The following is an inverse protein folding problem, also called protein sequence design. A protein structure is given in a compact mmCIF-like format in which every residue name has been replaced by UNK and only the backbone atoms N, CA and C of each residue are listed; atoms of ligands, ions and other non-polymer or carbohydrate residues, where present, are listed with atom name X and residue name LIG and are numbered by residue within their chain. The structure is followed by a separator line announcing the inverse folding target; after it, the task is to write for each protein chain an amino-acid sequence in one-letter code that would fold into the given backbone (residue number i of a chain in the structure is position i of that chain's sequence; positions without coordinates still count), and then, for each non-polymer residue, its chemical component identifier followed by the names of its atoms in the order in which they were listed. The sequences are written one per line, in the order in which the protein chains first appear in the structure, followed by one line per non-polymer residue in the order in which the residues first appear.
data_IF_061944177782
#
_entry.id   IF_061944177782
#
_cell.length_a   1.000
_cell.length_b   1.000
_cell.length_c   1.000
_cell.angle_alpha   90.00
_cell.angle_beta   90.00
_cell.angle_gamma   90.00
#
_symmetry.space_group_name_H-M   'P 1'
#
loop_
_entity.id
_entity.type
_entity.pdbx_description
1 polymer ?
#
# COMPACT_ATOMS: atom_id res chain seq x y z
N UNK A 1 25.73 37.74 6.89
CA UNK A 1 24.73 36.96 6.15
C UNK A 1 24.24 36.09 7.01
N UNK A 2 24.00 35.74 8.08
CA UNK A 2 23.76 34.62 8.95
C UNK A 2 22.77 34.65 9.83
N UNK A 3 21.74 35.81 9.84
CA UNK A 3 20.50 35.50 9.71
C UNK A 3 19.40 34.87 9.37
N UNK A 4 19.23 35.01 8.23
CA UNK A 4 18.12 34.72 6.96
C UNK A 4 18.17 32.89 7.44
N UNK A 5 19.27 32.13 8.01
CA UNK A 5 19.48 31.08 7.96
C UNK A 5 18.95 29.80 9.01
N UNK A 6 18.93 30.74 9.91
CA UNK A 6 18.46 30.45 11.38
C UNK A 6 16.67 30.84 10.80
N UNK A 7 16.20 31.90 10.75
CA UNK A 7 14.61 31.87 10.57
C UNK A 7 13.98 30.94 9.76
N UNK A 8 14.86 30.43 8.51
CA UNK A 8 14.11 29.11 7.47
C UNK A 8 14.56 27.77 8.50
N UNK A 9 14.65 27.77 9.08
CA UNK A 9 14.82 26.37 9.85
C UNK A 9 14.25 26.53 10.81
N UNK A 10 13.54 27.47 11.73
CA UNK A 10 12.89 27.32 12.49
C UNK A 10 11.40 27.58 12.64
N UNK A 11 11.02 27.82 10.96
CA UNK A 11 9.64 28.01 10.43
C UNK A 11 9.48 26.39 9.82
N UNK A 12 10.93 25.90 9.47
CA UNK A 12 10.65 24.29 9.13
C UNK A 12 10.61 23.58 10.11
N UNK A 13 10.98 23.87 11.16
CA UNK A 13 10.85 22.71 12.63
C UNK A 13 9.00 23.04 12.82
N UNK A 14 8.75 24.62 13.32
CA UNK A 14 7.35 24.79 13.59
C UNK A 14 6.55 24.28 12.18
N UNK A 15 6.86 24.04 11.12
CA UNK A 15 5.75 23.01 10.19
C UNK A 15 5.74 21.74 10.34
N UNK A 16 6.66 21.38 10.59
CA UNK A 16 7.17 19.73 10.88
C UNK A 16 6.01 19.45 12.28
N UNK A 17 6.25 20.11 13.16
CA UNK A 17 5.59 19.89 14.49
C UNK A 17 4.20 20.07 14.87
N UNK A 18 3.40 21.17 13.60
CA UNK A 18 2.08 21.19 12.87
C UNK A 18 1.35 19.97 12.77
N UNK A 19 2.61 19.29 12.26
CA UNK A 19 2.13 18.37 10.88
C UNK A 19 2.22 17.19 11.26
N UNK A 20 2.92 17.38 12.41
CA UNK A 20 3.01 16.03 13.28
C UNK A 20 1.46 15.95 14.71
N UNK A 21 1.48 17.25 14.85
CA UNK A 21 0.40 17.15 15.91
C UNK A 21 -1.27 16.63 14.83
N UNK A 22 -0.98 17.06 13.80
CA UNK A 22 -1.90 16.96 12.91
C UNK A 22 -2.50 15.01 12.37
N UNK A 23 -1.65 14.40 12.45
CA UNK A 23 -0.93 13.09 12.17
C UNK A 23 -1.64 12.51 13.11
N UNK A 24 -1.57 13.22 14.58
CA UNK A 24 -1.83 12.53 15.72
C UNK A 24 -3.58 13.01 16.02
N UNK A 25 -3.66 13.92 15.55
CA UNK A 25 -5.09 14.13 15.82
C UNK A 25 -5.86 13.70 14.54
N UNK A 26 -5.57 12.88 13.62
CA UNK A 26 -6.50 12.56 12.49
C UNK A 26 -6.86 11.28 12.94
N UNK A 27 -5.35 10.73 14.04
CA UNK A 27 -5.60 9.17 14.32
C UNK A 27 -6.57 8.98 15.67
N UNK A 28 -6.29 9.84 16.29
CA UNK A 28 -7.24 10.27 17.50
C UNK A 28 -8.73 10.64 17.13
N UNK A 29 -8.99 11.03 16.17
CA UNK A 29 -10.31 11.76 16.01
C UNK A 29 -11.19 10.23 15.39
N UNK A 30 -10.07 9.28 14.70
CA UNK A 30 -10.82 7.75 13.80
C UNK A 30 -11.03 6.40 15.17
N UNK A 31 -10.05 6.69 16.51
CA UNK A 31 -9.87 5.83 17.19
C UNK A 31 -11.68 5.74 18.00
N UNK A 32 -12.04 4.15 18.11
CA UNK A 32 -13.22 4.07 18.69
C UNK A 32 -13.16 5.22 20.61
N UNK A 33 -14.19 5.37 20.94
CA UNK A 33 -15.07 5.74 21.84
C UNK A 33 -14.14 5.37 22.98
N UNK A 34 -14.04 5.74 23.87
CA UNK A 34 -13.83 5.18 25.21
C UNK A 34 -11.78 4.21 25.47
N UNK A 35 -11.09 4.98 23.93
CA UNK A 35 -9.66 4.28 23.93
C UNK A 35 -8.48 5.11 24.58
N UNK A 36 -8.16 4.24 25.43
CA UNK A 36 -6.61 4.79 26.45
C UNK A 36 -5.32 4.77 25.74
N UNK A 37 -5.18 4.36 25.27
CA UNK A 37 -3.85 4.16 24.47
C UNK A 37 -4.21 3.81 23.06
N UNK A 38 -3.04 4.20 22.27
CA UNK A 38 -2.77 3.59 20.83
C UNK A 38 -1.54 3.76 20.59
N UNK A 39 -0.92 2.34 20.13
CA UNK A 39 0.55 2.28 19.46
C UNK A 39 0.16 1.68 18.41
N UNK A 40 1.17 2.99 17.30
CA UNK A 40 0.71 2.91 15.82
C UNK A 40 1.98 2.74 15.07
N UNK A 41 2.10 2.22 13.82
CA UNK A 41 3.72 2.13 13.04
C UNK A 41 2.98 2.78 11.32
N UNK A 42 2.89 4.00 11.18
CA UNK A 42 2.57 4.76 10.35
C UNK A 42 4.48 4.34 8.99
N UNK A 43 3.82 3.59 8.09
CA UNK A 43 5.10 3.64 6.90
C UNK A 43 4.40 4.39 5.61
N UNK A 44 5.55 5.12 5.18
CA UNK A 44 5.85 5.68 3.62
C UNK A 44 6.68 5.39 3.24
N UNK A 45 6.92 4.56 1.84
CA UNK A 45 8.00 4.18 1.46
C UNK A 45 7.38 4.02 -0.79
N UNK A 46 7.64 4.78 -1.27
CA UNK A 46 7.35 5.07 -2.70
C UNK A 46 5.53 5.16 -2.52
N UNK A 47 5.18 4.21 -3.26
CA UNK A 47 3.75 4.33 -3.25
C UNK A 47 3.39 3.27 -2.14
N UNK A 48 3.63 2.65 -0.93
CA UNK A 48 3.57 2.26 0.23
C UNK A 48 2.85 3.28 1.23
N UNK A 49 1.93 2.76 1.85
CA UNK A 49 0.73 3.83 2.34
C UNK A 49 0.65 3.00 3.43
N UNK A 50 1.15 2.10 5.03
CA UNK A 50 0.61 1.55 5.48
C UNK A 50 0.29 2.17 6.79
N UNK A 51 -0.57 1.71 7.62
CA UNK A 51 -0.71 2.12 9.39
C UNK A 51 -1.22 0.32 10.19
N UNK A 52 -0.04 -0.29 10.63
CA UNK A 52 -0.27 -0.83 11.78
C UNK A 52 -0.57 -0.09 12.87
N UNK A 53 -1.83 -0.74 13.44
CA UNK A 53 -1.94 -0.43 14.84
C UNK A 53 -2.34 -1.25 15.78
N UNK A 54 -2.40 -0.70 17.48
CA UNK A 54 -2.76 -1.35 18.36
C UNK A 54 -4.06 -0.74 19.27
N UNK A 55 -4.75 -0.98 19.70
CA UNK A 55 -5.31 0.41 20.36
C UNK A 55 -6.32 -0.66 21.66
N UNK A 56 -6.03 0.23 22.83
CA UNK A 56 -6.15 -0.29 24.29
C UNK A 56 -7.31 0.60 24.97
N UNK A 57 -8.31 -0.08 25.48
CA UNK A 57 -9.62 0.63 25.92
C UNK A 57 -9.83 0.23 27.62
N UNK A 58 -10.21 0.02 28.57
CA UNK A 58 -10.24 0.15 29.39
C UNK A 58 -10.71 -1.25 30.06
N UNK A 59 -11.18 -2.00 28.94
CA UNK A 59 -11.50 -3.17 29.19
C UNK A 59 -10.79 -4.46 28.25
N UNK A 60 -9.15 -3.75 27.86
CA UNK A 60 -8.46 -4.79 27.04
C UNK A 60 -8.14 -4.17 25.90
N UNK A 61 -6.92 -4.97 24.73
CA UNK A 61 -7.58 -4.22 23.57
C UNK A 61 -8.47 -4.34 22.60
N UNK A 62 -8.77 -3.67 21.99
CA UNK A 62 -9.71 -3.40 20.80
C UNK A 62 -10.27 -4.41 19.94
N UNK A 63 -11.06 -5.15 19.91
CA UNK A 63 -11.22 -5.99 19.11
C UNK A 63 -12.67 -6.13 18.27
N UNK A 64 -12.92 -5.01 18.01
CA UNK A 64 -14.02 -4.61 17.60
C UNK A 64 -13.88 -4.52 15.59
N UNK A 65 -14.78 -4.00 14.67
CA UNK A 65 -14.16 -3.92 13.38
C UNK A 65 -13.57 -2.69 12.93
N UNK A 66 -12.82 -3.64 11.91
CA UNK A 66 -11.54 -3.21 11.27
C UNK A 66 -11.83 -1.03 11.32
N UNK A 67 -10.43 -0.38 11.72
CA UNK A 67 -10.39 1.03 11.20
C UNK A 67 -9.64 1.24 10.31
N UNK A 68 -10.46 2.11 9.53
CA UNK A 68 -8.91 2.93 8.69
C UNK A 68 -8.52 4.42 9.27
N UNK A 69 -7.59 3.95 9.97
CA UNK A 69 -6.76 5.15 10.56
C UNK A 69 -5.58 5.40 10.29
N UNK A 70 -5.27 4.97 9.15
CA UNK A 70 -4.36 6.13 7.66
C UNK A 70 -4.42 7.57 8.01
N UNK A 71 -3.73 8.18 8.63
CA UNK A 71 -3.51 9.99 8.81
C UNK A 71 -3.07 10.34 7.18
N UNK A 72 -3.99 11.04 6.88
CA UNK A 72 -4.13 11.73 5.32
C UNK A 72 -2.76 12.81 5.57
N UNK A 73 -2.47 13.64 6.45
CA UNK A 73 -1.39 14.49 6.65
C UNK A 73 0.03 13.54 7.08
N UNK A 74 0.31 12.13 6.94
CA UNK A 74 1.66 11.73 6.60
C UNK A 74 2.20 12.15 5.98
N UNK A 75 1.95 11.65 4.53
CA UNK A 75 2.84 12.03 3.62
C UNK A 75 3.09 13.54 2.97
N UNK A 76 2.38 14.80 3.56
CA UNK A 76 3.15 15.84 4.18
C UNK A 76 4.29 16.18 4.94
N UNK A 77 3.99 15.51 6.28
CA UNK A 77 4.75 15.51 7.00
C UNK A 77 6.19 14.89 6.38
N UNK A 78 6.15 13.29 5.58
CA UNK A 78 7.02 13.40 5.20
C UNK A 78 8.11 13.91 4.83
N UNK A 79 7.01 14.65 3.52
CA UNK A 79 7.94 15.54 2.50
C UNK A 79 8.42 17.31 3.32
N UNK A 80 8.01 17.32 4.43
CA UNK A 80 8.28 18.41 5.28
C UNK A 80 9.78 18.03 5.89
N UNK A 81 9.95 17.11 6.16
CA UNK A 81 10.65 16.04 6.92
C UNK A 81 12.18 15.88 5.71
N UNK A 82 12.25 15.99 4.90
CA UNK A 82 13.07 15.64 3.53
C UNK A 82 14.31 16.54 3.55
N UNK A 83 15.61 15.62 3.60
CA UNK A 83 16.71 16.78 3.73
C UNK A 83 17.49 16.31 2.48
N UNK A 84 17.54 17.03 1.05
CA UNK A 84 18.50 16.93 0.19
C UNK A 84 19.65 15.76 0.55
N UNK A 85 19.96 14.91 -0.38
CA UNK A 85 21.25 13.81 -0.05
C UNK A 85 21.29 12.63 0.91
N UNK A 86 20.08 13.49 2.11
CA UNK A 86 19.36 12.61 3.27
C UNK A 86 18.41 11.46 3.34
N UNK A 87 17.69 12.16 2.39
CA UNK A 87 16.44 11.67 1.91
C UNK A 87 15.14 11.72 3.23
N UNK A 88 14.64 10.88 3.45
CA UNK A 88 13.40 11.19 4.57
C UNK A 88 13.15 9.94 5.56
N UNK A 89 12.51 9.90 6.55
CA UNK A 89 11.53 8.46 7.56
C UNK A 89 11.18 7.76 6.57
N UNK A 90 11.20 6.47 6.76
CA UNK A 90 10.13 5.41 6.02
C UNK A 90 8.94 4.77 6.96
N UNK A 91 9.43 5.15 8.39
CA UNK A 91 8.30 4.72 9.36
C UNK A 91 8.54 5.52 10.19
N UNK A 92 7.19 5.85 11.02
CA UNK A 92 7.02 6.74 12.01
C UNK A 92 6.26 5.59 13.09
N UNK A 93 6.60 5.55 14.00
CA UNK A 93 5.99 5.33 15.13
C UNK A 93 5.21 6.20 16.57
N UNK A 94 4.23 6.38 16.86
CA UNK A 94 3.30 6.76 17.61
C UNK A 94 2.89 6.22 18.45
N UNK A 95 3.49 6.47 19.94
CA UNK A 95 2.23 6.00 21.02
C UNK A 95 1.58 7.09 21.76
N UNK A 96 0.22 7.02 21.86
CA UNK A 96 -0.70 8.17 22.03
C UNK A 96 -1.31 7.86 23.29
N UNK A 97 -1.80 8.42 24.52
CA UNK A 97 -2.78 8.16 25.85
C UNK A 97 -3.46 8.91 25.84
N UNK A 98 -4.78 8.99 26.05
CA UNK A 98 -6.16 9.56 26.10
C UNK A 98 -5.76 10.63 27.26
N UNK A 99 -4.67 10.77 27.98
CA UNK A 99 -4.69 11.27 28.92
C UNK A 99 -3.61 13.12 28.56
N UNK A 100 -3.31 12.59 26.78
CA UNK A 100 -2.64 13.74 26.55
C UNK A 100 -1.53 13.17 26.31
N UNK A 101 -0.68 12.42 26.88
CA UNK A 101 0.81 11.90 26.75
C UNK A 101 0.86 11.80 24.97
N UNK A 102 2.13 11.52 24.54
CA UNK A 102 2.67 11.34 23.49
C UNK A 102 4.06 10.82 23.33
N UNK A 103 4.12 9.99 22.48
CA UNK A 103 5.79 8.94 21.80
C UNK A 103 5.48 8.53 20.54
N UNK A 104 6.84 9.51 19.75
CA UNK A 104 7.22 9.84 18.91
C UNK A 104 8.56 9.18 18.26
N UNK A 105 8.72 8.02 17.31
CA UNK A 105 9.86 7.87 16.96
C UNK A 105 10.18 7.62 15.28
N UNK A 106 10.99 8.67 14.50
CA UNK A 106 11.06 8.32 13.14
C UNK A 106 12.37 7.29 12.90
N UNK A 107 11.90 6.50 11.76
CA UNK A 107 12.93 5.54 11.30
C UNK A 107 13.61 6.15 10.03
N UNK A 108 14.89 6.35 9.35
CA UNK A 108 15.25 6.92 7.95
C UNK A 108 16.10 5.63 7.52
N UNK A 109 16.16 4.46 8.77
CA UNK A 109 17.69 3.62 8.18
C UNK A 109 17.14 2.30 8.39
N UNK A 110 16.39 1.61 9.18
CA UNK A 110 15.69 0.15 8.76
C UNK A 110 14.74 -0.14 7.90
N UNK A 111 14.43 -1.07 7.39
CA UNK A 111 13.97 -1.51 6.38
C UNK A 111 12.06 -1.69 6.71
N UNK A 112 11.45 -0.85 6.18
CA UNK A 112 9.78 -1.37 6.83
C UNK A 112 9.78 -2.92 6.60
N UNK A 113 8.57 -3.01 8.06
CA UNK A 113 8.16 -4.80 7.70
C UNK A 113 7.44 -4.97 6.40
N UNK A 114 7.81 -5.94 5.91
CA UNK A 114 7.26 -6.42 4.26
C UNK A 114 7.96 -7.18 4.39
N UNK A 115 6.96 -8.63 3.58
CA UNK A 115 7.06 -10.21 3.45
C UNK A 115 7.31 -10.09 1.91
N UNK A 116 6.77 -9.23 0.70
CA UNK A 116 7.51 -8.92 -0.24
C UNK A 116 8.62 -8.21 -0.78
N UNK A 117 9.52 -8.41 -2.19
CA UNK A 117 10.70 -7.34 -2.09
C UNK A 117 9.86 -6.27 -2.31
N UNK A 118 10.95 -5.23 -2.20
CA UNK A 118 10.63 -3.55 -2.14
C UNK A 118 11.62 -2.78 -3.12
N UNK A 119 12.26 -3.70 -3.89
CA UNK A 119 13.06 -3.11 -5.19
C UNK A 119 12.63 -1.62 -5.68
N UNK A 120 11.35 -2.81 -6.60
CA UNK A 120 10.41 -1.56 -7.82
C UNK A 120 10.07 0.19 -6.66
N UNK A 121 9.36 -0.41 -5.61
CA UNK A 121 9.25 0.88 -4.43
C UNK A 121 10.15 1.44 -4.02
N UNK A 122 11.44 1.03 -3.78
CA UNK A 122 12.81 1.25 -3.24
C UNK A 122 13.31 2.12 -4.53
N UNK A 123 12.69 2.00 -5.71
CA UNK A 123 13.45 2.69 -6.68
C UNK A 123 12.93 3.89 -6.96
N UNK A 124 11.16 3.92 -7.02
CA UNK A 124 10.53 4.67 -6.64
C UNK A 124 10.34 6.34 -5.40
N UNK A 125 10.79 5.75 -4.63
CA UNK A 125 11.31 6.47 -3.41
C UNK A 125 12.07 7.17 -3.84
N UNK A 126 13.60 6.99 -4.08
CA UNK A 126 14.78 7.40 -4.28
C UNK A 126 14.52 8.23 -5.00
N UNK A 127 13.78 8.17 -6.54
CA UNK A 127 13.27 9.04 -7.42
C UNK A 127 12.56 10.41 -6.56
N UNK A 128 11.93 10.47 -5.84
CA UNK A 128 10.86 11.35 -4.84
C UNK A 128 11.93 12.00 -3.75
N UNK A 129 12.66 11.10 -3.36
CA UNK A 129 13.30 11.40 -2.06
C UNK A 129 14.67 10.53 -2.16
N UNK A 130 15.84 11.96 -2.81
CA UNK A 130 17.14 11.03 -3.25
C UNK A 130 18.32 11.15 -1.70
N UNK A 131 18.50 10.00 -1.89
CA UNK A 131 19.94 9.97 -1.31
C UNK A 131 21.38 9.61 -1.03
N UNK A 132 21.99 9.70 -1.14
CA UNK A 132 23.59 10.27 -1.26
C UNK A 132 24.34 8.62 -1.00
N UNK A 133 23.69 8.33 0.56
CA UNK A 133 24.10 7.06 1.18
C UNK A 133 22.88 6.52 1.46
N UNK A 134 22.74 5.17 0.77
CA UNK A 134 21.66 4.04 1.17
C UNK A 134 21.63 3.29 2.31
N UNK A 135 20.87 2.96 2.99
CA UNK A 135 21.04 1.60 3.92
C UNK A 135 21.00 0.49 3.39
N UNK A 136 21.66 -0.51 3.91
CA UNK A 136 21.93 -1.97 3.55
C UNK A 136 20.90 -2.64 2.56
N UNK A 137 19.90 -2.60 3.19
CA UNK A 137 18.70 -2.85 2.87
C UNK A 137 17.89 -2.64 1.61
N UNK A 138 18.46 -1.41 1.12
CA UNK A 138 17.85 -0.61 -0.05
C UNK A 138 18.94 -1.00 -1.33
N UNK A 139 20.02 -1.46 -0.87
CA UNK A 139 20.71 -1.99 -1.75
C UNK A 139 20.46 -3.28 -1.80
N UNK A 140 20.75 -3.75 -1.10
CA UNK A 140 19.94 -5.39 -1.49
C UNK A 140 19.02 -5.39 -2.66
N UNK A 141 17.69 -4.51 -1.87
CA UNK A 141 16.40 -4.74 -2.68
C UNK A 141 16.73 -4.23 -4.25
N UNK A 142 17.24 -3.14 -4.41
CA UNK A 142 17.47 -2.96 -5.74
C UNK A 142 18.38 -3.51 -6.72
N UNK A 143 19.35 -4.52 -5.97
CA UNK A 143 20.11 -5.55 -6.32
C UNK A 143 19.03 -6.50 -7.12
N UNK A 144 18.35 -7.26 -6.26
CA UNK A 144 17.43 -7.71 -6.59
C UNK A 144 16.92 -7.82 -8.13
N UNK A 145 16.14 -6.58 -8.30
CA UNK A 145 15.51 -6.48 -9.42
C UNK A 145 16.78 -5.86 -10.52
N UNK A 146 17.83 -5.63 -10.44
CA UNK A 146 19.09 -5.56 -11.28
C UNK A 146 19.34 -6.79 -11.56
N UNK A 147 18.90 -8.14 -11.12
CA UNK A 147 19.45 -9.14 -11.56
C UNK A 147 18.02 -9.90 -12.19
N UNK A 148 16.94 -9.54 -12.20
CA UNK A 148 15.86 -9.54 -12.64
C UNK A 148 15.96 -9.15 -14.17
N UNK A 149 15.99 -7.86 -14.15
CA UNK A 149 16.30 -7.00 -15.51
C UNK A 149 17.17 -7.40 -16.13
N UNK A 150 18.36 -8.37 -15.94
CA UNK A 150 19.50 -8.78 -16.54
C UNK A 150 19.13 -9.73 -17.38
N UNK A 151 18.62 -10.90 -16.55
CA UNK A 151 17.97 -12.35 -16.80
C UNK A 151 17.31 -11.84 -18.24
N UNK A 152 16.19 -11.12 -17.98
CA UNK A 152 14.98 -11.03 -19.21
C UNK A 152 15.78 -10.51 -20.26
N UNK A 153 16.57 -9.45 -20.02
CA UNK A 153 17.14 -9.36 -21.13
C UNK A 153 18.43 -10.56 -22.06
N UNK A 154 19.16 -11.02 -21.32
CA UNK A 154 19.47 -12.31 -21.93
C UNK A 154 18.46 -13.79 -22.66
N UNK A 155 17.16 -13.84 -21.74
CA UNK A 155 16.03 -13.94 -22.61
C UNK A 155 15.38 -13.30 -23.61
N UNK A 156 16.04 -12.05 -23.65
CA UNK A 156 15.44 -11.11 -25.04
C UNK A 156 16.73 -11.26 -26.36
N UNK A 157 17.81 -11.97 -25.88
CA UNK A 157 18.69 -12.37 -27.28
C UNK A 157 18.55 -13.25 -27.87
N UNK A 158 17.80 -14.47 -27.53
CA UNK A 158 17.25 -15.88 -28.32
C UNK A 158 16.13 -15.27 -29.36
N UNK A 159 16.39 -15.61 -30.92
CA UNK A 159 15.52 -15.36 -31.89
C UNK A 159 14.33 -15.63 -31.78
N UNK A 160 13.36 -14.76 -31.53
CA UNK A 160 11.78 -14.58 -31.81
C UNK A 160 11.26 -15.49 -32.56
N UNK A 161 10.16 -16.45 -31.90
CA UNK A 161 9.65 -16.57 -33.12
C UNK A 161 8.10 -15.88 -32.46
N UNK A 162 7.49 -14.64 -33.33
CA UNK A 162 6.85 -13.86 -33.24
C UNK A 162 4.96 -14.87 -33.43
N UNK A 163 4.52 -13.81 -31.82
CA UNK A 163 2.93 -14.42 -31.81
C UNK A 163 2.28 -14.74 -30.95
N UNK A 164 3.36 -14.32 -29.52
CA UNK A 164 2.11 -14.64 -28.22
C UNK A 164 3.02 -13.83 -27.31
N UNK A 165 3.24 -12.57 -27.82
CA UNK A 165 3.91 -11.24 -26.32
C UNK A 165 3.04 -10.54 -26.13
N UNK A 166 1.17 -11.16 -25.88
CA UNK A 166 0.44 -10.36 -25.02
C UNK A 166 -0.13 -10.46 -24.44
N UNK A 167 -0.22 -11.84 -24.05
CA UNK A 167 -0.41 -12.37 -22.49
C UNK A 167 0.85 -13.14 -21.66
N UNK A 168 2.17 -13.04 -22.17
CA UNK A 168 3.21 -13.25 -21.11
C UNK A 168 3.48 -12.76 -20.02
N UNK A 169 3.30 -11.04 -20.46
CA UNK A 169 3.63 -9.78 -19.44
C UNK A 169 3.06 -9.41 -18.54
N UNK A 170 1.49 -10.68 -18.05
CA UNK A 170 0.44 -10.29 -17.39
C UNK A 170 0.78 -12.03 -16.24
N UNK A 171 1.95 -12.69 -16.74
CA UNK A 171 2.61 -13.67 -15.74
C UNK A 171 3.56 -13.73 -14.71
N UNK A 172 4.02 -12.47 -15.13
CA UNK A 172 5.38 -12.81 -14.38
C UNK A 172 5.44 -11.99 -12.93
N UNK A 173 4.54 -11.72 -12.02
CA UNK A 173 4.54 -11.87 -10.76
C UNK A 173 4.55 -13.06 -10.06
N UNK A 174 5.25 -13.11 -8.77
CA UNK A 174 5.57 -14.53 -8.48
C UNK A 174 4.51 -15.41 -8.33
N UNK A 175 3.64 -16.64 -8.84
CA UNK A 175 2.88 -16.63 -8.74
C UNK A 175 2.76 -17.66 -7.61
N UNK A 176 2.28 -17.12 -6.61
CA UNK A 176 1.48 -17.88 -5.19
C UNK A 176 0.62 -19.15 -5.79
N UNK A 177 0.12 -18.99 -7.01
CA UNK A 177 -0.88 -20.13 -7.25
C UNK A 177 -0.93 -19.91 -8.94
N UNK A 178 -0.64 -20.90 -9.87
CA UNK A 178 -1.06 -20.63 -11.52
C UNK A 178 -2.80 -20.62 -11.57
N UNK A 179 -2.87 -19.72 -12.38
CA UNK A 179 -4.05 -19.39 -12.86
C UNK A 179 -5.18 -20.34 -13.27
N UNK A 180 -4.90 -21.37 -13.72
CA UNK A 180 -5.79 -22.60 -14.55
C UNK A 180 -5.76 -23.14 -13.02
N UNK A 181 -5.63 -23.40 -11.89
CA UNK A 181 -5.65 -24.09 -10.58
C UNK A 181 -6.21 -23.31 -9.79
N UNK A 182 -6.22 -22.19 -9.99
CA UNK A 182 -7.18 -20.63 -9.59
C UNK A 182 -8.45 -21.11 -9.77
N UNK A 183 -8.55 -20.90 -10.93
CA UNK A 183 -10.19 -21.22 -11.69
C UNK A 183 -10.51 -22.49 -11.60
N UNK A 184 -10.08 -23.76 -11.81
CA UNK A 184 -10.29 -25.26 -11.06
C UNK A 184 -11.03 -25.19 -9.56
N UNK A 185 -10.63 -24.19 -8.52
CA UNK A 185 -10.95 -24.59 -7.25
C UNK A 185 -11.91 -23.20 -7.29
N UNK A 186 -11.65 -22.13 -7.74
CA UNK A 186 -12.71 -20.97 -7.28
C UNK A 186 -14.31 -21.23 -8.07
N UNK A 187 -14.27 -22.29 -8.83
CA UNK A 187 -15.49 -22.80 -10.25
C UNK A 187 -16.74 -23.24 -8.24
N UNK A 188 -18.01 -22.77 -9.05
CA UNK A 188 -18.66 -22.48 -8.15
C UNK A 188 -18.09 -21.95 -6.69
N UNK A 189 -17.63 -21.02 -6.52
CA UNK A 189 -17.15 -20.75 -5.13
C UNK A 189 -18.58 -19.62 -5.10
N UNK A 190 -19.21 -19.97 -3.53
CA UNK A 190 -20.10 -18.85 -3.24
C UNK A 190 -19.79 -17.92 -2.10
N UNK A 191 -20.12 -17.18 -1.66
CA UNK A 191 -19.50 -16.22 -0.89
C UNK A 191 -20.09 -16.67 0.04
N UNK A 192 -19.54 -16.50 1.71
CA UNK A 192 -20.03 -17.03 2.92
C UNK A 192 -20.67 -15.98 2.95
N UNK A 193 -21.58 -14.87 2.98
CA UNK A 193 -21.95 -13.53 3.45
C UNK A 193 -22.70 -13.25 2.16
N UNK A 194 -23.87 -13.49 2.24
CA UNK A 194 -24.78 -12.98 0.83
C UNK A 194 -24.78 -11.83 0.19
N UNK A 195 -24.33 -10.75 0.90
CA UNK A 195 -24.77 -9.49 0.38
C UNK A 195 -23.41 -8.93 -0.12
N UNK A 196 -22.41 -9.67 -0.54
CA UNK A 196 -21.28 -9.23 -0.89
C UNK A 196 -21.27 -8.69 -2.40
N UNK A 197 -20.59 -7.37 -2.63
CA UNK A 197 -20.64 -7.16 -4.41
C UNK A 197 -19.31 -6.89 -4.77
N UNK A 198 -18.78 -7.75 -6.22
CA UNK A 198 -17.24 -7.27 -6.68
C UNK A 198 -17.30 -6.59 -7.50
N UNK A 199 -16.56 -5.60 -8.15
CA UNK A 199 -16.24 -4.49 -8.41
C UNK A 199 -14.42 -4.69 -8.91
N UNK A 200 -14.36 -5.07 -10.43
CA UNK A 200 -12.69 -4.46 -11.24
C UNK A 200 -12.76 -3.34 -11.97
N UNK A 201 -11.65 -2.42 -11.36
CA UNK A 201 -11.56 -0.93 -12.05
C UNK A 201 -10.48 -1.42 -12.87
N UNK A 202 -10.64 -0.84 -14.05
CA UNK A 202 -9.42 -0.95 -14.77
C UNK A 202 -8.50 0.88 -14.49
N UNK A 203 -7.34 0.93 -14.93
CA UNK A 203 -6.94 2.45 -14.56
C UNK A 203 -6.18 3.04 -16.15
N UNK A 204 -6.02 3.78 -16.56
CA UNK A 204 -4.98 4.26 -17.02
C UNK A 204 -3.26 4.27 -16.68
N UNK A 205 -2.19 3.19 -17.22
CA UNK A 205 -0.66 3.33 -16.83
C UNK A 205 -0.27 4.87 -16.33
N UNK A 206 -0.02 5.14 -15.19
CA UNK A 206 0.61 5.61 -14.98
C UNK A 206 2.18 5.56 -14.18
N UNK A 207 2.59 5.16 -12.97
CA UNK A 207 3.86 4.75 -12.98
C UNK A 207 4.05 3.18 -13.02
N UNK A 208 5.09 2.37 -12.55
CA UNK A 208 5.10 1.31 -12.51
C UNK A 208 4.71 0.43 -11.33
N UNK A 209 4.04 1.77 -10.11
CA UNK A 209 3.89 1.64 -9.30
C UNK A 209 2.43 1.84 -8.84
N UNK A 210 1.36 2.23 -10.23
CA UNK A 210 0.44 2.61 -10.17
C UNK A 210 -0.61 1.31 -10.35
N UNK A 211 -1.65 0.96 -9.84
CA UNK A 211 -2.04 -0.25 -10.39
C UNK A 211 -2.81 -0.29 -10.95
N UNK A 212 -2.61 -0.96 -12.27
CA UNK A 212 -3.68 -1.06 -13.61
C UNK A 212 -4.97 -1.97 -13.43
N UNK A 213 -5.39 -2.82 -12.60
CA UNK A 213 -6.09 -3.52 -12.36
C UNK A 213 -6.59 -3.53 -11.19
N UNK A 214 -7.74 -3.44 -10.49
CA UNK A 214 -8.46 -3.34 -8.98
C UNK A 214 -9.03 -4.43 -8.86
N UNK A 215 -9.47 -5.23 -8.05
CA UNK A 215 -10.59 -6.06 -7.74
C UNK A 215 -10.58 -6.07 -6.70
N UNK A 216 -12.04 -5.49 -6.75
CA UNK A 216 -12.41 -5.65 -4.92
C UNK A 216 -13.82 -6.25 -4.56
N UNK A 217 -13.45 -6.97 -3.10
CA UNK A 217 -14.90 -7.70 -2.62
C UNK A 217 -15.55 -6.61 -1.94
N UNK A 218 -16.68 -6.12 -1.80
CA UNK A 218 -17.15 -4.96 -1.12
C UNK A 218 -18.74 -5.87 -0.15
N UNK A 219 -18.45 -4.91 1.08
CA UNK A 219 -19.51 -5.27 1.70
C UNK A 219 -21.21 -4.45 1.19
N UNK A 220 -22.16 -4.67 2.65
CA UNK A 220 -23.68 -3.99 1.82
C UNK A 220 -23.04 -2.64 2.14
N UNK A 221 -22.73 -1.97 2.60
CA UNK A 221 -22.13 -0.44 2.70
C UNK A 221 -21.20 -0.04 1.46
N UNK A 222 -20.70 -1.19 0.68
CA UNK A 222 -19.89 -1.39 0.33
C UNK A 222 -18.43 -0.39 0.30
N UNK A 223 -17.73 -0.66 1.64
CA UNK A 223 -16.46 -0.70 2.51
C UNK A 223 -16.05 -2.14 1.63
N UNK A 224 -14.36 -2.00 1.69
CA UNK A 224 -13.70 -3.19 0.96
C UNK A 224 -13.58 -4.09 1.83
N UNK A 225 -13.68 -5.28 1.44
CA UNK A 225 -13.44 -6.71 2.37
C UNK A 225 -12.04 -7.31 2.31
N UNK A 226 -12.02 -7.43 1.05
CA UNK A 226 -10.56 -7.99 0.05
C UNK A 226 -10.39 -7.20 -0.80
N UNK A 227 -9.31 -7.12 -1.48
CA UNK A 227 -9.05 -6.50 -2.73
C UNK A 227 -7.28 -7.33 -3.03
N UNK A 228 -8.10 -7.45 -4.43
CA UNK A 228 -6.41 -7.56 -5.05
C UNK A 228 -6.05 -6.13 -6.07
N UNK A 229 -4.50 -6.12 -6.22
CA UNK A 229 -4.44 -4.79 -6.97
C UNK A 229 -3.27 -5.42 -7.83
N UNK A 230 -3.21 -5.41 -9.02
CA UNK A 230 -2.61 -5.48 -10.41
C UNK A 230 -1.38 -4.72 -10.70
N UNK A 231 -0.59 -4.43 -10.43
CA UNK A 231 0.56 -3.21 -11.03
C UNK A 231 1.20 -3.02 -12.25
N UNK A 232 1.77 -2.07 -12.90
CA UNK A 232 2.04 -2.24 -14.31
C UNK A 232 3.42 -2.63 -15.02
N UNK A 233 4.18 -3.50 -13.67
CA UNK A 233 5.20 -4.28 -13.70
C UNK A 233 4.85 -5.52 -13.73
N UNK A 234 3.29 -6.13 -13.51
CA UNK A 234 2.98 -7.24 -13.43
C UNK A 234 3.08 -8.03 -11.76
N UNK A 235 3.15 -7.17 -10.98
CA UNK A 235 2.90 -7.79 -9.55
C UNK A 235 1.78 -7.55 -9.04
N UNK A 236 1.43 -8.68 -8.69
CA UNK A 236 0.19 -8.65 -7.88
C UNK A 236 0.33 -8.23 -5.61
N UNK A 237 -0.82 -7.93 -5.92
CA UNK A 237 -0.59 -7.57 -4.37
C UNK A 237 -1.80 -7.39 -3.33
N UNK A 238 -2.08 -7.66 -2.07
CA UNK A 238 -3.27 -8.05 -1.62
C UNK A 238 -3.77 -7.24 -0.60
N UNK A 239 -5.28 -7.38 0.12
CA UNK A 239 -5.61 -6.85 1.30
C UNK A 239 -6.66 -7.53 1.97
N UNK A 240 -6.78 -8.42 3.20
CA UNK A 240 -8.03 -9.06 3.67
C UNK A 240 -7.87 -9.86 4.37
N UNK A 241 -9.15 -10.36 5.20
CA UNK A 241 -9.21 -11.12 6.11
C UNK A 241 -7.34 -12.04 7.01
N UNK A 242 -7.32 -10.12 7.33
CA UNK A 242 -6.22 -10.19 8.35
C UNK A 242 -4.83 -10.55 7.74
N UNK A 243 -4.59 -10.68 5.87
CA UNK A 243 -3.66 -10.53 5.48
C UNK A 243 -3.17 -9.22 4.96
N UNK A 244 -2.58 -8.69 4.38
CA UNK A 244 -1.76 -7.71 3.84
C UNK A 244 -0.55 -7.74 2.86
N UNK A 245 -0.18 -7.80 1.82
CA UNK A 245 0.30 -7.51 0.94
C UNK A 245 1.44 -6.16 1.28
N UNK A 246 2.49 -6.12 0.27
CA UNK A 246 3.60 -4.88 0.39
C UNK A 246 3.22 -3.68 0.04
N UNK A 247 2.37 -3.53 -0.75
CA UNK A 247 1.54 -2.11 -1.53
C UNK A 247 0.34 -2.00 -1.52
N UNK A 248 -0.31 -3.17 -0.87
CA UNK A 248 -2.02 -2.94 -0.93
C UNK A 248 -2.81 -2.93 0.10
N UNK A 249 -3.84 -2.01 0.17
CA UNK A 249 -4.85 -1.28 1.34
C UNK A 249 -5.99 -1.47 1.01
N UNK A 250 -6.94 -1.60 2.30
CA UNK A 250 -8.72 -1.65 2.35
C UNK A 250 -8.77 -0.23 2.16
N UNK A 251 -9.77 0.40 1.22
CA UNK A 251 -10.25 2.14 1.36
C UNK A 251 -11.13 2.14 2.64
N UNK A 252 -10.87 3.45 3.09
CA UNK A 252 -11.02 3.92 4.65
C UNK A 252 -12.63 4.47 4.20
N UNK A 253 -13.33 4.40 3.04
CA UNK A 253 -14.27 5.06 2.61
C UNK A 253 -15.08 3.75 1.56
N UNK A 254 -16.52 4.20 1.77
CA UNK A 254 -17.23 2.78 0.44
C UNK A 254 -16.92 3.78 -0.83
N UNK A 255 -16.78 2.36 -1.71
CA UNK A 255 -16.74 2.89 -3.06
C UNK A 255 -17.78 3.24 -3.48
N UNK A 256 -17.92 4.33 -4.43
CA UNK A 256 -18.65 5.03 -5.25
C UNK A 256 -19.43 3.89 -6.30
N UNK A 257 -20.66 3.88 -6.35
CA UNK A 257 -21.38 2.91 -7.67
C UNK A 257 -20.65 3.12 -8.45
N UNK A 258 -20.40 1.61 -9.43
CA UNK A 258 -20.13 1.60 -10.68
C UNK A 258 -19.72 2.13 -11.70
N UNK A 259 -21.06 3.15 -11.71
CA UNK A 259 -21.32 4.19 -12.55
C UNK A 259 -20.45 5.85 -12.67
N UNK A 260 -20.43 5.74 -11.06
CA UNK A 260 -19.62 6.81 -10.60
C UNK A 260 -17.57 6.54 -10.35
N UNK A 261 -17.99 5.08 -10.51
CA UNK A 261 -15.92 5.10 -10.57
C UNK A 261 -15.36 5.47 -11.77
N UNK A 262 -15.94 5.12 -13.31
CA UNK A 262 -15.65 5.64 -14.25
C UNK A 262 -15.63 7.15 -14.34
N UNK A 263 -15.75 7.85 -13.89
CA UNK A 263 -15.66 9.38 -13.52
C UNK A 263 -14.37 9.95 -12.86
N UNK A 264 -14.32 8.94 -11.89
CA UNK A 264 -12.52 9.04 -11.33
C UNK A 264 -11.55 9.55 -11.84
N UNK A 265 -10.45 10.30 -11.63
CA UNK A 265 -9.04 10.72 -12.32
C UNK A 265 -8.71 9.16 -12.59
N UNK A 266 -7.59 8.73 -13.56
CA UNK A 266 -7.33 7.82 -14.20
C UNK A 266 -8.00 6.68 -14.52
N UNK A 267 -9.14 6.64 -14.31
CA UNK A 267 -10.24 5.34 -14.37
C UNK A 267 -10.70 5.29 -16.07
N UNK A 268 -10.09 4.11 -16.20
CA UNK A 268 -10.83 4.05 -17.64
C UNK A 268 -11.48 2.95 -18.36
N UNK A 269 -12.14 2.10 -16.85
CA UNK A 269 -12.89 1.15 -17.28
C UNK A 269 -13.26 1.12 -15.31
N UNK A 270 -14.61 0.50 -14.99
CA UNK A 270 -15.37 0.10 -13.97
C UNK A 270 -16.45 -0.83 -14.62
N UNK A 271 -16.24 -2.07 -13.73
CA UNK A 271 -17.45 -2.91 -13.98
C UNK A 271 -17.34 -4.13 -13.13
N UNK A 272 -18.96 -4.69 -12.60
CA UNK A 272 -19.34 -5.19 -11.70
C UNK A 272 -18.60 -6.76 -12.40
N UNK A 273 -18.38 -7.87 -11.49
CA UNK A 273 -17.63 -9.27 -11.44
C UNK A 273 -18.40 -9.64 -10.75
N UNK A 274 -18.58 -11.12 -11.33
CA UNK A 274 -18.61 -12.59 -10.73
C UNK A 274 -17.81 -12.82 -9.28
N UNK A 275 -18.68 -13.17 -8.22
CA UNK A 275 -17.52 -13.59 -6.94
C UNK A 275 -16.25 -15.03 -7.44
N UNK A 276 -16.91 -15.40 -8.90
CA UNK A 276 -16.14 -16.66 -9.08
C UNK A 276 -15.13 -16.25 -9.72
N UNK A 277 -14.81 -14.62 -10.18
CA UNK A 277 -14.15 -14.20 -10.61
C UNK A 277 -12.71 -13.43 -10.32
N UNK A 278 -13.39 -12.92 -8.91
CA UNK A 278 -12.77 -12.08 -8.22
C UNK A 278 -11.81 -13.52 -7.50
N UNK A 279 -12.46 -14.64 -6.81
CA UNK A 279 -11.63 -15.44 -5.69
C UNK A 279 -10.82 -15.81 -6.65
N UNK A 280 -10.37 -16.19 -8.34
CA UNK A 280 -9.76 -16.87 -9.49
C UNK A 280 -8.34 -15.79 -9.00
N UNK A 281 -8.68 -14.26 -9.06
CA UNK A 281 -7.34 -13.31 -8.68
C UNK A 281 -7.22 -13.32 -7.49
N UNK A 282 -7.43 -13.27 -6.36
CA UNK A 282 -7.42 -13.85 -4.93
C UNK A 282 -6.67 -14.91 -4.99
N UNK A 283 -7.36 -15.94 -4.72
CA UNK A 283 -6.28 -17.24 -5.11
C UNK A 283 -4.62 -16.87 -5.83
N UNK A 284 -4.75 -16.08 -6.78
CA UNK A 284 -3.60 -16.49 -7.47
C UNK A 284 -2.86 -15.33 -6.56
N UNK A 285 -3.30 -14.42 -5.88
CA UNK A 285 -2.71 -13.38 -5.91
C UNK A 285 -2.04 -14.09 -3.94
N UNK A 286 -2.93 -14.52 -3.66
CA UNK A 286 -2.62 -15.09 -2.10
C UNK A 286 -2.08 -16.67 -1.88
N UNK A 287 -2.43 -17.52 -3.13
CA UNK A 287 -2.25 -18.77 -2.60
C UNK A 287 -2.73 -19.72 -1.81
N UNK A 288 -3.27 -18.96 -0.93
CA UNK A 288 -4.43 -19.52 0.22
C UNK A 288 -5.85 -19.88 -0.28
N UNK A 289 -6.16 -21.30 -0.01
CA UNK A 289 -7.52 -21.64 -0.16
C UNK A 289 -8.27 -21.21 1.13
#
# INVERSE_FOLDING_TARGET
MSETSGNARAGGLLRQQFLLDQVMAEVAERAPDGWGRIEAIVVLLGQIRRIEFEIFTADGPYDGPPLSLFPATAPELRDAMYVEGRGTWFSLALTMWSSGEVSTSFDFDNRPPSRASLGYVVRDDLEMYPRDVLPQWMVDELAQIGAEDDDDRERSVRPSFAGAETEAVLEAGPPMMERESAREMARGFVPEEPDMSYVKVTRAVGGIADPIVIFSELDEDRYEYRKVEIFGNGLLDFAGEGMEGAATWLAGAPLPPVEELVLLPKVVGAESISPEEFQVEWLVATGVQ
#
